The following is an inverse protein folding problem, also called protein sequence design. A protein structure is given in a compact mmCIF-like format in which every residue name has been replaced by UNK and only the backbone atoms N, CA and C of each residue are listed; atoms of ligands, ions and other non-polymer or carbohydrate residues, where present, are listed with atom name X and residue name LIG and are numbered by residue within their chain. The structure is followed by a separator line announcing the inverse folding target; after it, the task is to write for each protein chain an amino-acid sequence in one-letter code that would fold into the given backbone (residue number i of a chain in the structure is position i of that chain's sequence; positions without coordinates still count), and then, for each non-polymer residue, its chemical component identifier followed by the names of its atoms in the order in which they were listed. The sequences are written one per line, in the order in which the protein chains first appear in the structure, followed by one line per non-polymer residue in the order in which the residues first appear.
data_IF_827404142208
#
_entry.id   IF_827404142208
#
_cell.length_a   1.000
_cell.length_b   1.000
_cell.length_c   1.000
_cell.angle_alpha   90.00
_cell.angle_beta   90.00
_cell.angle_gamma   90.00
#
_symmetry.space_group_name_H-M   'P 1'
#
loop_
_entity.id
_entity.type
_entity.pdbx_description
1 polymer ?
#
# COMPACT_ATOMS: atom_id res chain seq x y z
N UNK A 1 12.10 18.72 13.98
CA UNK A 1 12.02 17.68 12.98
C UNK A 1 12.26 16.18 13.75
N UNK A 2 10.93 15.48 13.87
CA UNK A 2 11.12 14.24 14.50
C UNK A 2 11.74 13.48 13.75
N UNK A 3 12.63 12.22 14.23
CA UNK A 3 13.41 11.19 14.28
C UNK A 3 12.87 10.37 13.30
N UNK A 4 13.67 10.04 12.47
CA UNK A 4 13.35 8.85 11.55
C UNK A 4 12.20 7.45 12.11
N UNK A 5 12.80 7.06 13.59
CA UNK A 5 12.16 6.02 14.07
C UNK A 5 11.10 6.26 14.44
N UNK A 6 10.54 7.71 15.02
CA UNK A 6 9.55 8.05 15.46
C UNK A 6 8.31 8.25 14.13
N UNK A 7 9.13 8.76 13.10
CA UNK A 7 7.88 8.56 11.67
C UNK A 7 7.36 6.92 11.33
N UNK A 8 8.66 5.93 11.43
CA UNK A 8 8.73 4.42 11.08
C UNK A 8 7.33 3.82 12.14
N UNK A 9 7.53 4.23 13.26
CA UNK A 9 6.95 4.14 14.53
C UNK A 9 4.96 4.89 14.50
N UNK A 10 5.24 5.47 13.95
CA UNK A 10 4.00 6.62 13.51
C UNK A 10 3.09 5.91 12.20
N UNK A 11 3.97 5.03 11.70
CA UNK A 11 2.91 4.23 10.75
C UNK A 11 1.76 2.81 11.42
N UNK A 12 2.31 3.01 12.44
CA UNK A 12 1.40 1.76 13.22
C UNK A 12 0.25 2.15 13.60
N UNK A 13 0.34 3.85 14.07
CA UNK A 13 -1.04 4.86 14.51
C UNK A 13 -2.05 4.74 13.50
N UNK A 14 -1.24 5.36 11.95
CA UNK A 14 -2.53 5.33 11.17
C UNK A 14 -2.69 4.10 10.70
N UNK A 15 -2.46 2.71 10.93
CA UNK A 15 -3.30 0.96 11.32
C UNK A 15 -4.69 1.44 11.90
N UNK A 16 -4.54 2.13 13.04
CA UNK A 16 -5.16 1.89 14.06
C UNK A 16 -6.91 3.34 13.97
N UNK A 17 -5.41 4.48 13.83
CA UNK A 17 -6.15 5.49 13.85
C UNK A 17 -6.21 6.64 12.42
N UNK A 18 -7.00 5.86 11.15
CA UNK A 18 -6.12 6.47 9.88
C UNK A 18 -7.14 7.85 9.70
N UNK A 19 -8.27 8.51 10.01
CA UNK A 19 -8.23 9.63 10.13
C UNK A 19 -7.27 10.81 10.71
N UNK A 20 -6.84 10.15 11.98
CA UNK A 20 -5.95 10.92 12.71
C UNK A 20 -4.73 11.33 12.01
N UNK A 21 -4.42 9.99 11.99
CA UNK A 21 -3.04 9.28 11.35
C UNK A 21 -2.69 10.31 10.26
N UNK A 22 -3.68 10.16 9.41
CA UNK A 22 -3.29 10.88 7.99
C UNK A 22 -3.54 12.68 8.35
N UNK A 23 -4.11 12.63 9.10
CA UNK A 23 -4.20 14.39 9.33
C UNK A 23 -2.99 15.09 9.91
N UNK A 24 -2.29 14.00 10.58
CA UNK A 24 -0.91 14.37 11.58
C UNK A 24 -0.24 14.38 10.57
N UNK A 25 -0.02 13.50 9.51
CA UNK A 25 1.04 13.39 8.36
C UNK A 25 1.12 14.91 7.88
N UNK A 26 -0.24 14.95 6.78
CA UNK A 26 0.24 15.99 6.45
C UNK A 26 -0.02 17.55 7.37
N UNK A 27 -0.61 17.86 8.70
CA UNK A 27 -0.17 19.07 8.87
C UNK A 27 0.89 19.10 10.03
N UNK A 28 1.30 18.38 10.58
CA UNK A 28 2.26 18.27 11.47
C UNK A 28 3.93 17.79 11.01
N UNK A 29 4.03 17.26 9.79
CA UNK A 29 4.75 16.85 8.91
C UNK A 29 5.97 15.71 9.44
N UNK A 30 4.37 14.56 10.34
CA UNK A 30 5.18 13.70 10.76
C UNK A 30 5.57 12.19 9.74
N UNK A 31 5.27 12.36 8.74
CA UNK A 31 5.51 11.51 7.29
C UNK A 31 6.44 12.43 6.72
N UNK A 32 7.52 12.06 6.29
CA UNK A 32 8.58 12.34 5.13
C UNK A 32 8.30 11.44 3.98
N UNK A 33 9.00 11.71 2.91
CA UNK A 33 9.37 11.50 1.83
C UNK A 33 10.54 10.45 2.19
N UNK A 34 11.34 10.53 2.83
CA UNK A 34 11.92 9.49 3.46
C UNK A 34 11.63 8.68 4.13
N UNK A 35 10.89 8.62 5.02
CA UNK A 35 9.94 7.76 5.88
C UNK A 35 9.41 7.14 4.75
N UNK A 36 8.49 7.14 3.71
CA UNK A 36 7.96 6.54 2.52
C UNK A 36 8.63 6.01 1.94
N UNK A 37 9.92 6.26 1.51
CA UNK A 37 11.10 5.20 1.23
C UNK A 37 11.14 4.31 1.62
N UNK A 38 11.69 4.33 2.75
CA UNK A 38 11.85 2.84 3.76
C UNK A 38 10.77 2.66 4.01
N UNK A 39 9.89 2.71 4.01
CA UNK A 39 8.25 1.70 4.38
C UNK A 39 7.88 1.13 3.22
N UNK A 40 8.50 1.80 1.89
CA UNK A 40 8.49 1.65 0.50
C UNK A 40 9.18 -0.06 0.23
N UNK A 41 10.30 0.65 0.52
CA UNK A 41 11.78 -0.24 0.73
C UNK A 41 11.18 -1.99 1.45
N UNK A 42 10.51 -1.85 2.30
CA UNK A 42 10.68 -3.17 3.63
C UNK A 42 8.69 -3.65 3.29
N UNK A 43 8.39 -2.82 2.12
CA UNK A 43 7.31 -3.40 1.47
C UNK A 43 7.85 -4.22 0.25
N UNK A 44 8.64 -3.62 -0.46
CA UNK A 44 9.59 -4.16 -1.53
C UNK A 44 10.05 -5.84 -1.06
N UNK A 45 10.73 -5.51 0.08
CA UNK A 45 11.42 -6.65 0.40
C UNK A 45 10.84 -8.02 0.82
N UNK A 46 9.58 -7.23 1.86
CA UNK A 46 8.48 -8.62 2.13
C UNK A 46 7.83 -8.71 0.91
N UNK A 47 7.51 -8.56 0.21
CA UNK A 47 7.06 -9.23 -1.47
C UNK A 47 8.19 -10.32 -1.96
N UNK A 48 9.36 -9.89 -2.22
CA UNK A 48 10.64 -10.05 -2.51
C UNK A 48 10.63 -11.79 -1.94
N UNK A 49 10.39 -11.57 -0.55
CA UNK A 49 11.05 -12.42 0.60
C UNK A 49 9.36 -13.64 0.34
N UNK A 50 8.22 -13.30 0.06
CA UNK A 50 7.21 -13.89 -0.38
C UNK A 50 7.09 -14.79 -0.93
N UNK A 51 8.04 -14.41 -2.41
CA UNK A 51 8.03 -14.99 -3.55
C UNK A 51 9.38 -16.16 -3.56
N UNK A 52 10.20 -15.79 -2.49
CA UNK A 52 11.61 -16.62 -2.22
C UNK A 52 10.74 -17.77 -1.32
N UNK A 53 10.52 -17.82 -0.34
CA UNK A 53 10.32 -18.17 1.39
C UNK A 53 8.85 -18.86 1.45
N UNK A 54 7.64 -18.77 0.32
CA UNK A 54 6.76 -19.59 0.27
C UNK A 54 6.66 -21.09 0.10
N UNK A 55 6.15 -21.74 0.97
CA UNK A 55 6.44 -22.97 1.19
C UNK A 55 6.15 -23.71 -0.55
N UNK A 56 6.62 -24.72 -0.55
CA UNK A 56 6.62 -25.41 -1.82
C UNK A 56 5.46 -25.83 -2.50
N UNK A 57 4.62 -26.06 -1.45
CA UNK A 57 2.91 -26.58 -1.65
C UNK A 57 2.39 -25.76 -2.34
N UNK A 58 2.66 -24.63 -2.11
CA UNK A 58 1.66 -23.52 -2.61
C UNK A 58 2.58 -22.44 -3.48
N UNK A 59 3.83 -22.77 -4.14
CA UNK A 59 4.56 -22.60 -4.93
C UNK A 59 4.13 -22.60 -6.24
N UNK A 60 3.61 -21.74 -6.77
CA UNK A 60 3.38 -21.47 -8.42
C UNK A 60 4.64 -22.31 -9.47
N UNK A 61 5.69 -21.16 -9.74
CA UNK A 61 7.18 -21.42 -10.15
C UNK A 61 8.17 -21.70 -9.28
N UNK A 62 8.77 -22.83 -9.87
CA UNK A 62 10.01 -23.13 -9.04
C UNK A 62 11.51 -21.48 -8.75
N UNK A 63 11.78 -21.58 -7.75
CA UNK A 63 12.73 -20.57 -7.48
C UNK A 63 13.85 -20.13 -8.03
N UNK A 64 14.33 -21.14 -9.39
CA UNK A 64 15.40 -20.30 -10.14
C UNK A 64 14.89 -19.75 -11.56
N UNK A 65 12.92 -19.84 -11.17
CA UNK A 65 12.26 -18.81 -12.32
C UNK A 65 11.86 -17.87 -11.96
N UNK A 66 12.37 -17.36 -10.54
CA UNK A 66 11.68 -16.24 -10.00
C UNK A 66 12.45 -15.02 -10.03
N UNK A 67 11.73 -14.39 -11.28
CA UNK A 67 12.42 -12.73 -11.36
C UNK A 67 11.96 -11.99 -10.53
N UNK A 68 12.91 -11.27 -10.09
CA UNK A 68 12.78 -10.58 -8.55
C UNK A 68 12.56 -8.99 -9.54
N UNK A 69 13.15 -8.47 -10.64
CA UNK A 69 12.84 -7.60 -11.60
C UNK A 69 11.34 -7.45 -11.46
N UNK A 70 10.09 -8.24 -11.59
CA UNK A 70 9.23 -8.69 -12.43
C UNK A 70 8.37 -8.42 -11.07
N UNK A 71 8.61 -8.78 -9.90
CA UNK A 71 8.12 -8.66 -8.32
C UNK A 71 7.98 -7.59 -8.42
N UNK A 72 9.21 -6.38 -8.40
CA UNK A 72 9.32 -5.40 -8.15
C UNK A 72 8.17 -4.81 -8.85
N UNK A 73 8.18 -4.85 -10.08
CA UNK A 73 7.45 -3.96 -11.01
C UNK A 73 6.02 -4.38 -10.80
N UNK A 74 5.53 -5.02 -10.06
CA UNK A 74 4.15 -5.69 -9.81
C UNK A 74 3.58 -4.83 -8.85
N UNK A 75 4.67 -4.14 -7.60
CA UNK A 75 4.31 -3.26 -6.67
C UNK A 75 4.56 -1.78 -6.94
N UNK A 76 5.67 -1.61 -8.02
CA UNK A 76 5.73 -0.23 -8.31
C UNK A 76 5.14 0.45 -9.06
N UNK A 77 5.06 -0.47 -10.39
CA UNK A 77 3.89 0.05 -11.02
C UNK A 77 2.68 0.89 -10.91
N UNK A 78 1.74 -0.27 -10.40
CA UNK A 78 0.31 0.51 -10.19
C UNK A 78 0.56 1.19 -8.66
N UNK A 79 1.39 1.25 -7.99
CA UNK A 79 2.22 2.99 -7.12
C UNK A 79 2.22 4.06 -7.70
N UNK A 80 2.66 4.16 -8.80
CA UNK A 80 3.49 5.26 -9.77
C UNK A 80 2.27 5.60 -10.52
N UNK A 81 1.36 4.59 -11.17
CA UNK A 81 0.23 4.80 -11.87
C UNK A 81 -0.63 5.20 -11.02
N UNK A 82 -1.22 4.90 -9.85
CA UNK A 82 -1.93 5.36 -8.46
C UNK A 82 -1.63 6.79 -8.07
N UNK A 83 -0.64 7.01 -8.25
CA UNK A 83 -0.07 8.77 -7.44
C UNK A 83 -0.21 9.39 -8.94
N UNK A 84 0.24 8.98 -10.03
CA UNK A 84 -0.53 10.02 -11.49
C UNK A 84 -1.98 9.83 -11.27
N UNK A 85 -2.28 9.39 -11.68
CA UNK A 85 -3.63 9.07 -12.02
C UNK A 85 -4.37 10.11 -10.68
N UNK A 86 -3.90 9.95 -9.22
CA UNK A 86 -4.91 10.59 -8.15
C UNK A 86 -4.18 11.76 -8.44
N UNK A 87 -3.64 12.41 -8.73
CA UNK A 87 -2.16 13.88 -8.83
C UNK A 87 -3.39 14.50 -10.03
N UNK A 88 -3.29 13.81 -11.00
CA UNK A 88 -3.80 14.52 -12.20
C UNK A 88 -5.19 14.86 -12.38
N UNK A 89 -6.18 13.98 -11.48
CA UNK A 89 -7.30 14.71 -11.00
C UNK A 89 -7.74 15.42 -9.69
N UNK A 90 -6.97 15.46 -8.88
CA UNK A 90 -6.89 16.91 -8.02
C UNK A 90 -6.96 18.11 -8.65
N UNK A 91 -6.98 18.68 -9.69
CA UNK A 91 -7.47 19.44 -10.41
C UNK A 91 -8.29 19.46 -10.83
N UNK A 92 -9.42 18.62 -10.98
CA UNK A 92 -10.62 18.26 -11.35
C UNK A 92 -11.82 18.55 -10.51
N UNK A 93 -11.33 17.47 -9.25
CA UNK A 93 -11.76 17.17 -7.83
C UNK A 93 -11.72 18.77 -6.51
N UNK A 94 -10.83 19.75 -6.97
CA UNK A 94 -10.31 21.21 -6.53
C UNK A 94 -9.84 20.34 -5.10
N UNK A 95 -9.10 19.45 -5.03
CA UNK A 95 -8.45 18.74 -4.09
C UNK A 95 -6.97 19.22 -3.82
N UNK A 96 -6.70 19.26 -2.29
CA UNK A 96 -5.83 19.97 -1.39
C UNK A 96 -4.17 19.26 -1.84
N UNK A 97 -4.51 18.24 -1.47
CA UNK A 97 -3.26 17.54 -1.23
C UNK A 97 -1.82 17.60 -3.01
N UNK A 98 -1.10 17.96 -2.50
CA UNK A 98 -0.02 17.40 -2.99
C UNK A 98 0.29 16.17 -3.53
N UNK A 99 0.90 16.06 -4.42
CA UNK A 99 2.04 14.84 -5.31
C UNK A 99 2.67 14.20 -3.66
N UNK A 100 3.42 14.80 -3.46
CA UNK A 100 4.04 14.16 -2.34
C UNK A 100 3.24 13.80 -1.21
N UNK A 101 2.05 14.41 -1.15
CA UNK A 101 1.56 13.64 0.14
C UNK A 101 0.61 12.58 -0.06
N UNK A 102 -0.22 12.46 -1.11
CA UNK A 102 -0.66 11.37 -2.05
C UNK A 102 0.40 10.18 -1.94
N UNK A 103 1.64 10.59 -2.39
CA UNK A 103 2.76 9.47 -1.91
C UNK A 103 3.25 8.83 -0.81
N UNK A 104 3.09 9.85 0.01
CA UNK A 104 3.80 9.39 1.38
C UNK A 104 2.63 8.58 1.85
N UNK A 105 1.13 9.31 1.81
CA UNK A 105 -0.01 8.86 2.32
C UNK A 105 0.01 7.24 1.84
N UNK A 106 0.12 6.84 0.69
CA UNK A 106 -0.09 5.67 -0.09
C UNK A 106 0.83 4.50 0.33
N UNK A 107 1.62 4.63 0.39
CA UNK A 107 3.38 3.94 1.10
C UNK A 107 2.70 3.91 2.83
N UNK A 108 2.09 4.72 3.38
CA UNK A 108 1.80 4.35 4.79
C UNK A 108 0.52 3.52 4.83
N UNK A 109 -0.37 3.61 4.08
CA UNK A 109 -1.12 2.63 3.62
C UNK A 109 -0.96 0.94 3.15
N UNK A 110 0.11 0.91 2.83
CA UNK A 110 0.63 -0.55 2.47
C UNK A 110 1.39 -0.89 3.48
N UNK A 111 1.75 -0.50 4.65
CA UNK A 111 2.36 -1.38 5.76
C UNK A 111 1.12 -2.21 6.38
N UNK A 112 -0.11 -2.71 6.35
CA UNK A 112 -0.99 -3.66 6.47
C UNK A 112 -0.52 -4.71 5.54
N UNK A 113 0.06 -4.60 4.65
CA UNK A 113 0.65 -5.89 3.24
C UNK A 113 2.18 -6.43 3.72
N UNK A 114 2.97 -5.41 4.49
CA UNK A 114 4.16 -6.22 5.39
C UNK A 114 3.75 -7.37 6.34
N UNK A 115 2.81 -7.16 7.08
CA UNK A 115 2.47 -8.26 8.29
C UNK A 115 1.86 -9.33 7.36
N UNK A 116 0.85 -9.43 6.51
CA UNK A 116 0.02 -10.25 6.14
C UNK A 116 1.11 -10.67 4.86
N UNK A 117 1.84 -10.40 4.10
CA UNK A 117 3.17 -11.29 3.48
C UNK A 117 3.51 -11.90 4.08
N UNK A 118 4.54 -11.24 5.37
CA UNK A 118 5.11 -12.41 6.39
C UNK A 118 4.04 -13.32 7.04
N UNK A 119 3.22 -13.07 7.67
CA UNK A 119 1.89 -13.87 7.93
C UNK A 119 1.80 -15.16 7.29
N UNK A 120 1.22 -14.56 6.24
CA UNK A 120 1.05 -15.94 4.67
C UNK A 120 2.22 -16.53 4.31
N UNK A 121 3.31 -15.99 4.23
CA UNK A 121 4.32 -17.05 3.97
C UNK A 121 5.01 -18.24 5.22
N UNK A 122 4.90 -17.48 6.42
CA UNK A 122 5.30 -18.53 7.69
C UNK A 122 4.17 -20.00 7.49
N UNK A 123 2.73 -19.16 7.08
CA UNK A 123 1.74 -20.30 7.55
C UNK A 123 2.16 -21.28 6.26
N UNK A 124 2.29 -20.94 5.08
CA UNK A 124 2.44 -21.58 3.60
C UNK A 124 3.69 -22.50 3.90
N UNK A 125 4.22 -22.37 5.08
CA UNK A 125 5.61 -23.79 5.11
C UNK A 125 4.85 -24.62 6.58
N UNK A 126 3.89 -23.80 7.30
CA UNK A 126 3.47 -25.09 7.87
C UNK A 126 2.14 -25.85 7.74
N UNK A 127 1.36 -25.20 6.98
CA UNK A 127 0.11 -25.10 6.61
C UNK A 127 0.16 -26.65 5.18
N UNK A 128 -0.82 -28.17 5.29
CA UNK A 128 -1.59 -28.54 3.90
C UNK A 128 -2.41 -27.58 2.56
N UNK A 129 -2.36 -28.31 1.69
CA UNK A 129 -3.02 -27.37 0.54
C UNK A 129 -4.26 -27.52 0.92
N UNK A 130 -5.09 -28.30 1.49
CA UNK A 130 -6.10 -28.24 1.53
C UNK A 130 -6.73 -26.77 2.71
N UNK A 131 -5.71 -26.35 3.21
CA UNK A 131 -6.09 -25.28 3.78
C UNK A 131 -5.42 -24.19 3.49
N UNK A 132 -5.45 -23.73 1.68
CA UNK A 132 -5.02 -22.96 0.66
C UNK A 132 -5.98 -21.38 1.19
N UNK A 133 -7.23 -21.92 1.36
CA UNK A 133 -8.38 -20.75 1.01
C UNK A 133 -7.67 -20.02 2.02
N UNK A 134 -7.63 -20.38 3.59
CA UNK A 134 -7.47 -19.90 4.81
C UNK A 134 -5.93 -18.79 4.33
N UNK A 135 -5.35 -19.09 3.65
CA UNK A 135 -3.88 -18.03 3.82
C UNK A 135 -4.48 -17.11 2.46
N UNK A 136 -5.24 -17.52 1.26
CA UNK A 136 -5.93 -16.82 0.41
C UNK A 136 -6.68 -15.59 1.22
N UNK A 137 -7.80 -16.04 1.78
CA UNK A 137 -8.41 -15.24 2.98
C UNK A 137 -7.66 -14.46 3.70
N UNK A 138 -6.20 -14.60 4.38
CA UNK A 138 -5.41 -13.67 5.32
C UNK A 138 -5.06 -12.47 4.16
N UNK A 139 -4.57 -12.60 2.94
CA UNK A 139 -4.37 -11.97 2.01
C UNK A 139 -5.21 -11.24 1.94
N UNK A 140 -6.70 -11.53 1.25
CA UNK A 140 -7.72 -10.80 1.19
C UNK A 140 -7.71 -9.51 1.70
N UNK A 141 -7.76 -10.19 3.21
CA UNK A 141 -7.79 -9.18 4.60
C UNK A 141 -6.76 -7.93 4.60
N UNK A 142 -5.38 -7.92 4.28
CA UNK A 142 -4.44 -7.64 4.03
C UNK A 142 -4.77 -6.18 2.84
N UNK A 143 -5.36 -7.04 1.95
CA UNK A 143 -5.27 -5.77 0.61
C UNK A 143 -6.78 -4.89 0.96
N UNK A 144 -7.88 -5.20 1.66
CA UNK A 144 -9.08 -5.10 2.15
C UNK A 144 -8.68 -3.70 2.84
N UNK A 145 -7.78 -3.97 3.86
CA UNK A 145 -7.00 -2.79 4.99
C UNK A 145 -6.62 -1.92 4.62
N UNK A 146 -5.40 -2.24 3.36
CA UNK A 146 -4.40 -1.45 2.88
C UNK A 146 -5.80 0.10 1.55
N UNK A 147 -6.96 -0.86 1.03
CA UNK A 147 -8.10 -0.09 0.39
C UNK A 147 -8.67 0.84 1.34
N UNK A 148 -8.63 0.31 2.47
CA UNK A 148 -9.54 1.31 3.36
C UNK A 148 -8.72 2.26 3.80
N UNK A 149 -7.69 1.97 4.09
CA UNK A 149 -6.70 3.20 4.53
C UNK A 149 -6.40 3.92 3.44
N UNK A 150 -5.69 3.73 1.92
CA UNK A 150 -5.72 4.41 1.21
C UNK A 150 -6.90 5.41 0.94
N UNK A 151 -8.57 4.84 1.34
CA UNK A 151 -9.69 5.31 1.14
C UNK A 151 -9.80 6.84 2.29
N UNK A 152 -9.37 6.64 3.52
CA UNK A 152 -9.45 7.07 4.83
C UNK A 152 -8.56 8.41 4.31
N UNK A 153 -7.26 7.69 3.55
CA UNK A 153 -6.11 9.10 3.26
C UNK A 153 -6.19 9.60 2.74
N UNK A 154 -7.38 9.57 1.73
CA UNK A 154 -7.53 10.54 -0.22
C UNK A 154 -8.68 11.20 1.00
N UNK A 155 -9.71 11.08 1.71
CA UNK A 155 -9.97 11.71 2.39
C UNK A 155 -9.80 12.87 3.06
N UNK A 156 -8.62 12.63 3.99
CA UNK A 156 -7.98 13.65 4.89
C UNK A 156 -6.98 14.24 4.11
N UNK A 157 -6.26 13.96 3.31
CA UNK A 157 -5.31 14.48 2.45
C UNK A 157 -6.26 15.80 1.70
N UNK A 158 -7.41 15.25 1.15
CA UNK A 158 -7.60 16.23 0.23
C UNK A 158 -9.05 16.72 0.42
N UNK A 159 -9.59 16.77 1.72
CA UNK A 159 -10.47 17.14 2.70
C UNK A 159 -11.84 16.95 1.32
N UNK A 160 -11.62 15.93 1.45
CA UNK A 160 -12.78 15.44 0.34
C UNK A 160 -14.05 14.65 1.65
N UNK A 161 -15.73 15.05 1.35
CA UNK A 161 -16.76 14.38 1.58
C UNK A 161 -16.80 12.88 0.99
N UNK A 162 -17.45 11.88 1.63
CA UNK A 162 -17.14 10.35 1.60
C UNK A 162 -17.85 10.28 -0.39
N UNK A 163 -18.72 10.99 -0.50
CA UNK A 163 -18.94 10.48 -2.17
C UNK A 163 -18.31 11.42 -3.10
N UNK A 164 -17.42 12.42 -2.93
CA UNK A 164 -16.34 13.13 -3.58
C UNK A 164 -15.51 12.48 -3.60
N UNK A 165 -14.53 11.74 -2.33
CA UNK A 165 -13.51 10.81 -2.60
C UNK A 165 -13.59 9.58 -2.92
N UNK A 166 -15.28 9.16 -3.31
CA UNK A 166 -15.50 7.88 -3.94
C UNK A 166 -15.47 8.14 -5.43
N UNK A 167 -15.80 9.30 -6.09
CA UNK A 167 -15.89 9.42 -7.04
C UNK A 167 -14.22 9.65 -7.59
N UNK A 168 -13.79 10.14 -6.56
CA UNK A 168 -12.23 10.58 -7.40
C UNK A 168 -11.64 9.06 -7.24
N UNK A 169 -11.50 8.48 -6.15
CA UNK A 169 -10.86 7.39 -6.34
C UNK A 169 -11.65 6.26 -7.43
N UNK A 170 -12.43 6.35 -7.51
CA UNK A 170 -13.09 5.71 -9.14
C UNK A 170 -12.67 5.99 -10.27
N UNK A 171 -12.29 7.57 -10.29
CA UNK A 171 -11.95 7.99 -11.52
C UNK A 171 -10.82 7.90 -11.86
N UNK A 172 -9.51 7.73 -10.64
CA UNK A 172 -8.21 7.59 -10.50
C UNK A 172 -7.83 5.87 -11.07
N UNK A 173 -8.94 5.16 -10.66
CA UNK A 173 -9.09 3.45 -10.89
C UNK A 173 -8.85 3.02 -12.49
N UNK A 174 -10.32 3.73 -13.41
CA UNK A 174 -9.83 4.06 -14.44
C UNK A 174 -8.86 5.11 -15.54
N UNK A 175 -8.29 6.14 -14.81
CA UNK A 175 -7.40 6.50 -15.08
C UNK A 175 -5.80 5.82 -15.20
N UNK A 176 -5.65 5.24 -13.72
CA UNK A 176 -5.05 3.90 -14.06
C UNK A 176 -5.18 2.90 -15.29
N UNK A 177 -6.07 2.90 -15.82
CA UNK A 177 -6.56 1.76 -16.87
C UNK A 177 -5.82 2.32 -18.10
N UNK A 178 -6.75 3.99 -18.52
CA UNK A 178 -6.31 4.51 -19.85
C UNK A 178 -4.39 4.75 -19.39
N UNK A 179 -3.82 5.01 -18.51
CA UNK A 179 -2.29 4.54 -18.56
C UNK A 179 -1.77 3.54 -19.22
N UNK A 180 -2.50 2.54 -18.61
CA UNK A 180 -1.68 1.20 -19.30
C UNK A 180 -1.75 0.74 -20.71
N UNK A 181 -3.47 1.31 -21.36
CA UNK A 181 -3.32 0.98 -23.21
C UNK A 181 -2.42 2.25 -23.72
#
# INVERSE_FOLDING_TARGET
KHSLKSQLLYSYRTIYHPFDGFWEIKTQQRGTVRSANVILAIVLLTFCYKEVATGYLFRTVAVEQINIPMVLLTVLLPLVLWCAASWGLTTLFEGKGKMKDIYVMTCYSMVPLIFTNIITTLMSNCMVLAEQDFITFITYVGYVWMVALIFSGCMTIHDYQFGKNTLMIAFSIVGMGVMLF
#
